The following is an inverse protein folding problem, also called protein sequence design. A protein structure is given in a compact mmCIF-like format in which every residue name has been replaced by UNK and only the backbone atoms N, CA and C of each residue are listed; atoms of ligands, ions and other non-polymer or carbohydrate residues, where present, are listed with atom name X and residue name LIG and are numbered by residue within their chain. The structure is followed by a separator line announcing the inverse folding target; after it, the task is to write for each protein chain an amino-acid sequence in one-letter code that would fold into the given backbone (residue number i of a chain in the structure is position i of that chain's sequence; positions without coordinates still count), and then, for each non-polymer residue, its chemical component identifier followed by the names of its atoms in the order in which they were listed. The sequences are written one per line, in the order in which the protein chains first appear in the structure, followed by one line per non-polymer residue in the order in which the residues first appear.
data_IF_677870608080
#
_entry.id   IF_677870608080
#
_cell.length_a   1.000
_cell.length_b   1.000
_cell.length_c   1.000
_cell.angle_alpha   90.00
_cell.angle_beta   90.00
_cell.angle_gamma   90.00
#
_symmetry.space_group_name_H-M   'P 1'
#
loop_
_entity.id
_entity.type
_entity.pdbx_description
1 polymer ?
#
# COMPACT_ATOMS: atom_id res chain seq x y z
N UNK A 1 -34.58 -10.84 -37.41
CA UNK A 1 -35.58 -10.04 -37.24
C UNK A 1 -35.84 -10.04 -35.66
N UNK A 2 -37.20 -11.23 -34.97
CA UNK A 2 -37.67 -10.81 -33.44
C UNK A 2 -36.70 -10.58 -32.84
N UNK A 3 -35.72 -10.83 -32.72
CA UNK A 3 -34.45 -10.78 -31.45
C UNK A 3 -33.88 -9.10 -31.51
N UNK A 4 -33.50 -8.85 -33.17
CA UNK A 4 -33.57 -7.13 -33.71
C UNK A 4 -34.15 -6.56 -32.96
N UNK A 5 -35.54 -6.10 -33.35
CA UNK A 5 -36.79 -5.41 -32.66
C UNK A 5 -36.71 -5.44 -31.34
N UNK A 6 -36.67 -6.90 -30.30
CA UNK A 6 -36.28 -6.16 -29.26
C UNK A 6 -35.46 -5.71 -28.98
N UNK A 7 -34.07 -5.75 -29.72
CA UNK A 7 -32.86 -4.74 -29.32
C UNK A 7 -33.52 -3.51 -29.61
N UNK A 8 -33.34 -2.99 -30.25
CA UNK A 8 -34.40 -1.32 -30.36
C UNK A 8 -35.00 -1.23 -29.93
N UNK A 9 -36.03 -1.96 -28.85
CA UNK A 9 -37.05 -0.90 -27.61
C UNK A 9 -36.53 -1.27 -26.61
N UNK A 10 -35.07 -1.92 -26.28
CA UNK A 10 -34.71 -1.63 -25.44
C UNK A 10 -33.80 -0.07 -25.37
N UNK A 11 -33.37 -0.26 -26.58
CA UNK A 11 -32.29 0.68 -26.69
C UNK A 11 -33.27 2.41 -26.95
N UNK A 12 -34.35 2.26 -27.11
CA UNK A 12 -35.56 3.61 -27.25
C UNK A 12 -35.67 3.65 -25.47
N UNK A 13 -35.84 2.98 -24.94
CA UNK A 13 -36.26 2.91 -23.42
C UNK A 13 -34.72 3.12 -22.76
N UNK A 14 -33.62 3.17 -23.09
CA UNK A 14 -32.59 3.57 -22.31
C UNK A 14 -32.24 5.05 -22.84
N UNK A 15 -32.30 5.05 -24.08
CA UNK A 15 -32.67 6.64 -24.59
C UNK A 15 -33.30 7.70 -23.68
N UNK A 16 -34.32 6.94 -23.07
CA UNK A 16 -35.47 7.76 -22.51
C UNK A 16 -35.08 8.12 -20.90
N UNK A 17 -34.08 7.49 -20.49
CA UNK A 17 -33.76 7.79 -18.98
C UNK A 17 -34.34 7.37 -18.19
N UNK A 18 -35.37 6.24 -18.22
CA UNK A 18 -35.97 5.75 -16.86
C UNK A 18 -36.04 3.95 -17.01
N UNK A 19 -34.99 3.44 -17.33
CA UNK A 19 -35.13 1.84 -17.42
C UNK A 19 -32.98 1.90 -16.48
N UNK A 20 -33.15 0.80 -15.78
CA UNK A 20 -32.17 0.23 -14.87
C UNK A 20 -31.39 -0.71 -15.92
N UNK A 21 -29.85 -0.36 -16.36
CA UNK A 21 -29.22 -0.82 -17.00
C UNK A 21 -28.58 -2.23 -17.15
N UNK A 22 -28.75 -3.12 -18.20
CA UNK A 22 -28.22 -4.74 -17.74
C UNK A 22 -26.96 -4.70 -17.58
N UNK A 23 -26.00 -5.59 -16.74
CA UNK A 23 -24.84 -5.36 -16.48
C UNK A 23 -23.62 -5.44 -17.68
N UNK A 24 -24.27 -6.13 -18.76
CA UNK A 24 -23.20 -6.56 -19.69
C UNK A 24 -23.44 -5.63 -21.02
N UNK A 25 -24.46 -4.72 -20.97
CA UNK A 25 -24.02 -3.69 -21.74
C UNK A 25 -22.93 -2.80 -21.87
N UNK A 26 -22.86 -2.31 -23.20
CA UNK A 26 -22.05 -0.67 -23.38
C UNK A 26 -23.15 0.16 -23.54
N UNK A 27 -22.64 1.15 -22.06
CA UNK A 27 -23.17 2.15 -22.21
C UNK A 27 -22.47 3.74 -22.76
N UNK A 28 -21.71 3.74 -21.54
CA UNK A 28 -20.81 5.24 -21.58
C UNK A 28 -19.49 4.40 -22.14
N UNK A 29 -19.46 3.46 -21.99
CA UNK A 29 -18.08 2.35 -22.08
C UNK A 29 -18.06 1.50 -22.58
N UNK A 30 -16.64 1.07 -23.75
CA UNK A 30 -16.91 0.26 -24.58
C UNK A 30 -16.23 -1.17 -23.76
N UNK A 31 -16.64 -2.37 -24.56
CA UNK A 31 -16.05 -3.64 -24.16
C UNK A 31 -14.10 -3.41 -23.98
N UNK A 32 -13.41 -3.18 -25.10
CA UNK A 32 -12.51 -2.68 -25.07
C UNK A 32 -11.92 -1.65 -23.89
N UNK A 33 -12.48 -1.05 -23.66
CA UNK A 33 -12.12 0.10 -22.32
C UNK A 33 -12.59 -0.42 -21.26
N UNK A 34 -13.21 -1.32 -20.76
CA UNK A 34 -13.71 -2.04 -19.84
C UNK A 34 -12.65 -2.82 -19.60
N UNK A 35 -12.09 -3.52 -20.39
CA UNK A 35 -11.35 -4.93 -20.28
C UNK A 35 -9.91 -4.20 -20.10
N UNK A 36 -9.38 -2.71 -20.42
CA UNK A 36 -8.37 -2.21 -20.12
C UNK A 36 -8.31 -1.61 -18.91
N UNK A 37 -9.24 -1.31 -18.42
CA UNK A 37 -9.28 -0.76 -17.33
C UNK A 37 -9.33 -1.64 -15.91
N UNK A 38 -9.74 -3.40 -16.35
CA UNK A 38 -9.80 -4.07 -15.45
C UNK A 38 -7.97 -4.24 -15.13
N UNK A 39 -7.75 -4.59 -16.29
CA UNK A 39 -5.92 -4.76 -16.21
C UNK A 39 -5.10 -3.57 -15.86
N UNK A 40 -5.35 -2.25 -15.82
CA UNK A 40 -5.22 -1.50 -15.29
C UNK A 40 -5.39 -1.24 -13.28
N UNK A 41 -6.06 -1.73 -13.61
CA UNK A 41 -6.46 -1.43 -12.02
C UNK A 41 -5.97 -2.76 -11.16
N UNK A 42 -5.97 -4.34 -11.60
CA UNK A 42 -4.78 -4.91 -11.29
C UNK A 42 -3.67 -4.99 -11.15
N UNK A 43 -2.85 -4.20 -12.24
CA UNK A 43 -1.65 -4.09 -12.17
C UNK A 43 -1.21 -2.94 -11.02
N UNK A 44 -1.68 -1.58 -11.18
CA UNK A 44 -1.29 -0.69 -10.26
C UNK A 44 -2.20 -1.27 -8.45
N UNK A 45 -2.95 -1.85 -8.41
CA UNK A 45 -2.97 -2.32 -7.02
C UNK A 45 -2.40 -3.30 -6.50
N UNK A 46 -1.82 -4.54 -7.54
CA UNK A 46 -1.35 -5.34 -7.08
C UNK A 46 0.45 -4.82 -6.45
N UNK A 47 0.57 -3.71 -7.34
CA UNK A 47 1.97 -2.99 -7.04
C UNK A 47 1.88 -2.42 -5.92
N UNK A 48 0.31 -1.62 -5.70
CA UNK A 48 0.06 -0.96 -4.38
C UNK A 48 0.44 -1.84 -3.05
N UNK A 49 -0.92 -2.82 -2.98
CA UNK A 49 -0.57 -4.13 -1.91
C UNK A 49 0.97 -4.87 -1.76
N UNK A 50 1.39 -5.23 -2.73
CA UNK A 50 2.40 -6.04 -2.20
C UNK A 50 3.80 -4.68 -1.73
N UNK A 51 3.98 -3.79 -2.15
CA UNK A 51 4.77 -2.29 -1.48
C UNK A 51 4.61 -2.06 -0.41
N UNK A 52 2.78 -1.65 0.28
CA UNK A 52 2.34 -1.35 1.26
C UNK A 52 2.35 -2.70 2.48
N UNK A 53 2.42 -4.21 2.03
CA UNK A 53 2.70 -5.24 2.85
C UNK A 53 3.70 -5.80 3.14
N UNK A 54 4.64 -5.26 2.06
CA UNK A 54 6.23 -5.04 2.55
C UNK A 54 6.65 -3.64 3.68
N UNK A 55 6.38 -2.31 3.29
CA UNK A 55 6.21 -1.81 4.42
C UNK A 55 5.77 -2.23 6.13
N UNK A 56 3.98 -2.83 5.72
CA UNK A 56 3.34 -3.38 7.01
C UNK A 56 4.65 -4.46 7.68
N UNK A 57 5.46 -5.48 6.79
CA UNK A 57 5.96 -6.35 7.24
C UNK A 57 7.33 -5.79 8.25
N UNK A 58 8.21 -5.06 7.59
CA UNK A 58 8.87 -4.11 7.96
C UNK A 58 8.71 -4.11 9.06
N UNK A 59 7.55 -2.46 9.60
CA UNK A 59 6.88 -2.61 10.40
C UNK A 59 6.48 -3.49 11.73
N UNK A 60 6.41 -5.02 11.47
CA UNK A 60 6.42 -6.20 12.23
C UNK A 60 7.46 -5.97 12.92
N UNK A 61 8.62 -6.64 12.28
CA UNK A 61 9.66 -6.84 12.04
C UNK A 61 10.85 -5.52 13.06
N UNK A 62 10.72 -4.68 12.94
CA UNK A 62 11.81 -3.55 13.32
C UNK A 62 10.70 -2.78 13.97
N UNK A 63 9.32 -2.78 15.01
CA UNK A 63 8.43 -2.15 16.04
C UNK A 63 8.61 -1.43 17.00
N UNK A 64 9.27 -1.30 17.66
CA UNK A 64 10.01 -0.41 19.08
C UNK A 64 11.29 0.37 18.24
N UNK A 65 11.91 0.45 18.42
CA UNK A 65 13.29 0.80 17.67
C UNK A 65 13.69 1.80 16.65
N UNK A 66 12.34 1.74 15.30
CA UNK A 66 12.30 2.37 14.32
C UNK A 66 11.35 3.16 13.99
N UNK A 67 10.23 3.05 14.85
CA UNK A 67 9.00 4.03 14.08
C UNK A 67 8.16 4.89 15.39
N UNK A 68 8.80 5.68 15.83
CA UNK A 68 8.40 6.87 16.96
C UNK A 68 7.68 7.75 16.35
N UNK A 69 6.42 8.50 17.07
CA UNK A 69 6.25 9.79 16.62
C UNK A 69 7.16 10.71 16.44
N UNK A 70 7.45 11.22 15.28
CA UNK A 70 6.10 12.04 14.48
C UNK A 70 6.26 10.71 13.28
N UNK A 71 6.76 9.68 12.94
CA UNK A 71 6.85 9.06 11.30
C UNK A 71 5.74 7.85 11.60
N UNK A 72 5.26 7.78 13.21
CA UNK A 72 4.43 6.39 13.27
C UNK A 72 3.08 6.34 12.26
N UNK A 73 2.71 7.67 12.33
CA UNK A 73 1.20 7.58 11.25
C UNK A 73 1.16 6.72 9.62
N UNK A 74 3.25 7.10 9.14
CA UNK A 74 2.78 6.37 8.01
C UNK A 74 2.29 5.14 7.84
N UNK A 75 2.51 3.84 8.89
CA UNK A 75 2.38 2.39 9.27
C UNK A 75 0.56 2.37 9.32
N UNK A 76 -0.27 3.20 9.97
CA UNK A 76 -1.94 2.80 9.42
C UNK A 76 -2.01 3.55 8.07
N UNK A 77 -1.04 4.36 7.48
CA UNK A 77 -1.20 4.48 6.45
C UNK A 77 -1.03 4.08 5.13
N UNK A 78 0.04 2.99 5.48
CA UNK A 78 0.22 1.85 4.84
C UNK A 78 -1.05 0.90 5.23
N UNK A 79 -1.36 0.59 6.34
CA UNK A 79 -2.45 -0.08 6.41
C UNK A 79 -3.77 0.07 5.75
N UNK A 80 -4.25 1.18 5.67
CA UNK A 80 -4.85 1.84 4.80
C UNK A 80 -5.14 1.63 3.30
N UNK A 81 -3.82 2.29 2.49
CA UNK A 81 -3.75 1.42 1.29
C UNK A 81 -3.66 0.01 0.90
N UNK A 82 -2.91 -1.09 2.15
CA UNK A 82 -3.47 -2.40 1.85
C UNK A 82 -4.61 -2.60 1.80
N UNK A 83 -5.55 -2.52 2.53
CA UNK A 83 -6.90 -2.86 2.65
C UNK A 83 -7.93 -2.26 1.45
N UNK A 84 -7.22 -0.85 0.65
CA UNK A 84 -8.31 0.08 -0.43
C UNK A 84 -7.48 -0.92 -1.48
N UNK A 85 -6.13 -1.38 -1.64
CA UNK A 85 -5.57 -1.60 -3.32
C UNK A 85 -6.34 -3.54 -2.71
N UNK A 86 -6.63 -3.70 -1.65
CA UNK A 86 -7.19 -5.25 -1.31
C UNK A 86 -8.81 -5.33 -1.91
N UNK A 87 -9.28 -3.92 -2.01
CA UNK A 87 -10.75 -3.63 -2.18
C UNK A 87 -10.80 -4.10 -4.15
N UNK A 88 -10.00 -3.30 -4.60
CA UNK A 88 -9.28 -3.79 -6.39
C UNK A 88 -9.40 -4.85 -6.29
N UNK A 89 -8.46 -6.06 -5.71
CA UNK A 89 -8.48 -6.69 -6.12
C UNK A 89 -9.55 -8.23 -5.69
N UNK A 90 -10.07 -7.75 -4.48
CA UNK A 90 -11.61 -8.09 -4.32
C UNK A 90 -12.55 -8.46 -5.61
N UNK A 91 -12.65 -8.03 -5.90
CA UNK A 91 -13.45 -7.91 -7.26
C UNK A 91 -12.92 -8.52 -8.26
N UNK A 92 -11.59 -8.94 -8.93
CA UNK A 92 -11.12 -10.04 -9.44
C UNK A 92 -11.39 -10.92 -9.03
N UNK A 93 -11.10 -11.59 -7.54
CA UNK A 93 -11.15 -12.88 -6.95
C UNK A 93 -12.53 -13.56 -6.77
N UNK A 94 -13.71 -12.25 -6.37
CA UNK A 94 -14.78 -13.07 -6.62
C UNK A 94 -15.68 -12.97 -8.43
N UNK A 95 -15.05 -12.66 -9.28
CA UNK A 95 -15.03 -12.31 -10.34
C UNK A 95 -16.22 -11.19 -10.65
N UNK A 96 -15.67 -10.16 -11.55
CA UNK A 96 -16.28 -9.22 -11.62
C UNK A 96 -17.80 -8.50 -11.73
N UNK A 97 -18.54 -9.47 -11.66
CA UNK A 97 -20.10 -9.96 -12.30
C UNK A 97 -20.97 -9.62 -10.52
N UNK A 98 -20.22 -10.87 -9.66
CA UNK A 98 -20.71 -11.02 -8.57
C UNK A 98 -21.00 -9.60 -7.57
N UNK A 99 -20.01 -8.49 -7.79
CA UNK A 99 -19.88 -7.51 -7.88
C UNK A 99 -20.63 -6.24 -8.15
N UNK A 100 -20.82 -6.33 -9.93
CA UNK A 100 -21.34 -5.22 -10.58
C UNK A 100 -22.85 -5.51 -10.53
N UNK A 101 -23.21 -6.52 -10.84
CA UNK A 101 -24.17 -7.14 -11.10
C UNK A 101 -24.83 -7.94 -10.00
N UNK A 102 -26.41 -7.58 -10.03
CA UNK A 102 -27.39 -8.31 -9.48
C UNK A 102 -28.88 -9.07 -10.10
N UNK A 103 -28.88 -10.33 -10.02
CA UNK A 103 -29.89 -11.04 -10.38
C UNK A 103 -31.19 -10.45 -9.92
N UNK A 104 -32.23 -10.39 -10.46
CA UNK A 104 -33.43 -9.90 -10.38
C UNK A 104 -34.19 -10.72 -10.04
N UNK A 105 -34.28 -11.05 -8.34
CA UNK A 105 -34.83 -12.25 -7.54
C UNK A 105 -36.48 -11.93 -7.29
N UNK A 106 -37.14 -10.50 -7.82
CA UNK A 106 -38.46 -10.41 -7.15
C UNK A 106 -39.36 -9.74 -8.68
N UNK A 107 -39.80 -10.99 -8.86
CA UNK A 107 -41.36 -10.64 -9.87
C UNK A 107 -42.20 -9.34 -9.79
N UNK A 108 -41.28 -8.52 -9.31
CA UNK A 108 -42.28 -7.40 -8.79
C UNK A 108 -41.44 -5.74 -9.00
N UNK A 109 -41.24 -5.73 -10.56
CA UNK A 109 -41.05 -4.10 -11.56
C UNK A 109 -41.03 -4.41 -13.00
N UNK A 110 -40.92 -6.00 -13.22
CA UNK A 110 -40.75 -6.22 -15.36
C UNK A 110 -42.12 -7.15 -15.61
N UNK A 111 -42.97 -6.48 -16.06
CA UNK A 111 -44.33 -6.68 -16.55
C UNK A 111 -44.11 -7.11 -17.74
N UNK A 112 -42.69 -6.67 -18.35
CA UNK A 112 -42.35 -6.23 -19.99
C UNK A 112 -41.39 -7.27 -20.39
N UNK A 113 -40.50 -7.72 -19.45
CA UNK A 113 -39.81 -8.79 -19.94
C UNK A 113 -39.80 -10.23 -19.61
N UNK A 114 -40.54 -10.67 -19.72
CA UNK A 114 -40.92 -12.21 -19.42
C UNK A 114 -41.88 -13.01 -21.18
N UNK A 115 -40.96 -12.83 -22.22
CA UNK A 115 -41.40 -13.39 -23.24
C UNK A 115 -40.07 -14.01 -23.93
N UNK A 116 -39.04 -14.79 -22.96
CA UNK A 116 -38.38 -15.54 -23.88
C UNK A 116 -37.66 -16.28 -22.86
N UNK A 117 -37.72 -17.66 -22.93
CA UNK A 117 -37.12 -18.70 -21.79
C UNK A 117 -35.94 -18.83 -21.86
N UNK A 118 -35.35 -18.08 -21.53
CA UNK A 118 -33.55 -18.28 -21.41
C UNK A 118 -33.10 -17.17 -20.40
N UNK A 119 -32.17 -17.65 -19.64
CA UNK A 119 -31.39 -16.15 -19.01
C UNK A 119 -31.92 -15.41 -18.33
N UNK A 120 -32.32 -14.98 -17.24
CA UNK A 120 -32.46 -13.66 -16.16
C UNK A 120 -31.53 -12.57 -16.29
N UNK A 121 -32.04 -11.43 -16.61
CA UNK A 121 -31.39 -10.52 -16.99
C UNK A 121 -30.44 -9.93 -15.68
N UNK A 122 -29.24 -10.07 -15.85
CA UNK A 122 -28.63 -9.34 -14.38
C UNK A 122 -28.59 -7.82 -14.58
N UNK A 123 -28.66 -7.05 -13.95
CA UNK A 123 -28.75 -5.71 -13.59
C UNK A 123 -27.22 -4.97 -13.13
N UNK A 124 -27.22 -3.48 -13.25
CA UNK A 124 -26.59 -3.00 -12.73
C UNK A 124 -27.07 -2.89 -11.34
N UNK A 125 -25.88 -3.11 -9.97
CA UNK A 125 -26.66 -2.85 -9.04
C UNK A 125 -26.86 -1.30 -8.39
N UNK A 126 -28.24 -0.79 -8.74
CA UNK A 126 -28.40 0.67 -8.34
C UNK A 126 -29.18 0.99 -6.95
N UNK A 127 -28.74 -0.12 -6.16
CA UNK A 127 -29.10 -0.29 -4.98
C UNK A 127 -28.12 -1.10 -3.81
N UNK A 128 -26.74 -0.71 -3.65
CA UNK A 128 -25.55 -1.29 -2.89
C UNK A 128 -25.94 -1.93 -2.08
N UNK A 129 -27.01 -1.27 -0.85
CA UNK A 129 -27.28 -2.67 -0.02
C UNK A 129 -27.72 -3.58 -0.22
N UNK A 130 -28.23 -4.11 -1.27
CA UNK A 130 -28.90 -5.20 -1.72
C UNK A 130 -28.34 -6.30 -2.35
N UNK A 131 -26.93 -6.20 -2.62
CA UNK A 131 -25.76 -6.88 -2.60
C UNK A 131 -24.42 -6.65 -1.59
N UNK A 132 -24.35 -7.99 -0.62
CA UNK A 132 -23.16 -7.65 0.15
C UNK A 132 -22.00 -7.68 -0.29
N UNK A 133 -21.45 -8.06 -1.46
CA UNK A 133 -20.14 -8.32 -2.01
C UNK A 133 -19.96 -6.42 -2.29
N UNK A 134 -21.43 -5.86 -2.83
CA UNK A 134 -21.27 -4.38 -3.36
C UNK A 134 -20.62 -3.35 -2.21
N UNK A 135 -21.36 -3.93 -1.11
CA UNK A 135 -21.11 -3.58 0.87
C UNK A 135 -19.78 -3.30 0.99
N UNK A 136 -19.37 -4.64 0.71
CA UNK A 136 -17.95 -4.83 1.33
C UNK A 136 -17.03 -4.15 0.46
N UNK A 137 -16.77 -4.57 -0.92
CA UNK A 137 -16.13 -3.51 -1.83
C UNK A 137 -16.31 -2.01 -1.34
N UNK A 138 -17.45 -1.31 -1.62
CA UNK A 138 -17.61 -0.19 -0.95
C UNK A 138 -16.74 0.21 0.47
N UNK A 139 -16.86 -0.22 1.25
CA UNK A 139 -16.11 -0.85 2.69
C UNK A 139 -14.72 -0.40 2.54
N UNK A 140 -14.14 -1.22 1.84
CA UNK A 140 -12.92 -1.77 1.28
C UNK A 140 -12.08 -0.46 0.91
N UNK A 141 -13.21 0.12 -0.28
CA UNK A 141 -12.68 1.44 -0.68
C UNK A 141 -12.53 2.37 0.04
N UNK A 142 -14.38 3.35 0.02
CA UNK A 142 -14.31 4.38 1.24
C UNK A 142 -13.76 4.51 2.14
N UNK A 143 -13.89 3.79 3.26
CA UNK A 143 -13.47 3.24 4.52
C UNK A 143 -12.18 3.75 4.67
N UNK A 144 -11.39 3.00 4.03
CA UNK A 144 -9.50 3.03 3.75
C UNK A 144 -9.22 3.91 3.12
N UNK A 145 -9.93 4.55 2.42
CA UNK A 145 -9.46 5.57 1.45
C UNK A 145 -9.82 6.66 2.25
N UNK A 146 -10.84 7.26 2.78
CA UNK A 146 -11.18 8.56 3.75
C UNK A 146 -10.06 8.34 5.04
N UNK A 147 -9.97 6.87 5.53
CA UNK A 147 -8.84 6.98 6.62
C UNK A 147 -7.53 7.45 6.31
N UNK A 148 -7.07 6.90 4.77
CA UNK A 148 -5.67 7.39 4.97
C UNK A 148 -5.46 8.63 4.79
N UNK A 149 -6.56 9.54 4.38
CA UNK A 149 -6.42 11.04 4.02
C UNK A 149 -6.30 11.88 5.26
N UNK A 150 -7.50 11.34 6.78
CA UNK A 150 -7.10 11.46 7.68
C UNK A 150 -5.77 11.31 8.51
N UNK A 151 -4.95 9.65 8.44
CA UNK A 151 -3.85 9.96 8.49
C UNK A 151 -2.90 10.59 8.15
N UNK A 152 -3.05 11.07 6.59
CA UNK A 152 -2.32 12.17 6.44
C UNK A 152 -2.42 13.42 6.92
N UNK A 153 -3.25 13.87 7.20
CA UNK A 153 -3.34 15.34 8.05
C UNK A 153 -3.24 15.42 9.51
N UNK A 154 -3.03 13.72 10.24
CA UNK A 154 -2.63 13.49 11.25
C UNK A 154 -1.08 12.83 11.38
N UNK A 155 -0.46 12.81 10.02
CA UNK A 155 1.19 12.80 10.28
C UNK A 155 1.26 14.24 10.05
N UNK A 156 1.05 15.09 9.33
CA UNK A 156 1.13 16.92 8.78
C UNK A 156 0.92 17.31 10.34
N UNK A 157 -0.05 17.22 11.41
CA UNK A 157 0.04 17.43 12.34
C UNK A 157 0.74 17.37 13.30
N UNK A 158 1.78 15.86 13.38
CA UNK A 158 1.94 15.33 14.41
C UNK A 158 3.70 15.82 14.00
N UNK A 159 4.36 16.71 12.83
CA UNK A 159 4.80 17.34 11.88
C UNK A 159 5.00 18.81 12.94
N UNK A 160 3.67 19.21 12.70
CA UNK A 160 3.74 20.69 13.16
C UNK A 160 3.72 20.81 15.07
N UNK A 161 3.39 19.83 15.59
CA UNK A 161 4.03 19.50 16.76
C UNK A 161 5.21 19.45 17.43
N UNK A 162 6.22 18.87 16.39
CA UNK A 162 7.41 18.45 16.25
C UNK A 162 8.63 19.79 16.15
N UNK A 163 8.27 20.12 14.87
CA UNK A 163 9.01 21.10 14.31
C UNK A 163 8.63 22.77 15.11
N UNK A 164 6.85 22.94 15.29
CA UNK A 164 6.86 24.04 15.74
C UNK A 164 6.34 24.39 16.80
N UNK A 165 6.13 23.13 17.90
CA UNK A 165 5.61 23.32 19.09
C UNK A 165 6.92 22.36 20.07
N UNK A 166 8.22 22.12 19.11
CA UNK A 166 9.13 21.19 19.67
C UNK A 166 8.57 19.84 20.51
N UNK A 167 7.75 19.29 19.99
CA UNK A 167 7.40 18.21 21.13
C UNK A 167 7.80 16.93 21.04
N UNK A 168 8.67 16.44 21.58
CA UNK A 168 9.26 14.83 21.78
C UNK A 168 8.22 14.21 21.49
N UNK A 169 8.55 13.11 20.90
CA UNK A 169 8.13 11.67 20.47
C UNK A 169 7.19 11.15 21.63
N UNK A 170 7.81 10.94 22.80
CA UNK A 170 6.99 11.10 23.97
C UNK A 170 5.61 11.24 24.20
N UNK A 171 5.91 13.26 24.42
CA UNK A 171 4.43 13.69 24.49
C UNK A 171 3.60 13.60 23.43
N UNK A 172 4.14 13.45 21.93
CA UNK A 172 3.14 12.95 20.84
C UNK A 172 2.57 11.62 21.46
N UNK A 173 3.09 10.87 21.55
CA UNK A 173 2.78 9.46 22.18
C UNK A 173 1.52 9.47 22.81
N UNK A 174 1.49 10.41 23.78
CA UNK A 174 0.51 10.55 24.41
C UNK A 174 -0.33 10.91 24.39
N UNK A 175 -0.41 12.02 23.16
CA UNK A 175 -1.90 12.25 22.73
C UNK A 175 -2.16 11.05 21.50
N UNK A 176 -1.97 10.41 21.21
CA UNK A 176 -1.83 9.41 20.10
C UNK A 176 -3.36 8.59 20.16
N UNK A 177 -4.02 8.60 21.56
CA UNK A 177 -5.31 7.87 21.35
C UNK A 177 -6.25 9.15 21.01
N UNK A 178 -6.22 10.18 20.62
CA UNK A 178 -6.72 11.28 20.11
C UNK A 178 -7.50 11.28 18.50
N UNK A 179 -5.72 10.73 18.20
CA UNK A 179 -4.96 10.73 16.85
C UNK A 179 -5.88 9.38 15.83
N UNK A 180 -6.27 8.41 16.82
CA UNK A 180 -6.36 7.09 16.50
C UNK A 180 -7.83 7.62 16.81
N UNK A 181 -8.97 8.04 17.31
CA UNK A 181 -9.97 7.93 17.67
C UNK A 181 -10.91 8.88 16.65
N UNK A 182 -9.79 10.02 16.45
CA UNK A 182 -10.46 11.18 15.37
C UNK A 182 -9.80 10.24 13.86
N UNK A 183 -8.94 9.35 13.38
CA UNK A 183 -8.84 8.62 12.02
C UNK A 183 -9.24 7.44 11.85
N UNK A 184 -9.61 6.80 12.92
CA UNK A 184 -10.79 5.78 12.62
C UNK A 184 -12.64 5.90 12.71
N UNK A 185 -12.76 7.15 13.88
CA UNK A 185 -13.98 7.05 13.85
C UNK A 185 -14.55 8.28 13.04
N UNK A 186 -14.03 8.83 12.03
CA UNK A 186 -14.72 10.31 11.16
C UNK A 186 -14.88 9.38 10.18
N UNK A 187 -14.44 8.54 9.49
CA UNK A 187 -14.26 7.84 8.14
C UNK A 187 -15.53 6.32 8.45
N UNK A 188 -15.79 5.69 9.68
CA UNK A 188 -16.99 5.14 10.36
C UNK A 188 -18.20 5.98 9.81
N UNK A 189 -17.93 7.30 10.81
CA UNK A 189 -19.26 8.00 10.38
C UNK A 189 -19.89 8.55 9.30
N UNK A 190 -19.00 8.97 8.62
CA UNK A 190 -18.84 9.19 7.09
C UNK A 190 -19.68 7.90 6.66
N UNK A 191 -19.09 6.99 6.90
CA UNK A 191 -19.33 5.36 5.93
C UNK A 191 -20.83 5.00 6.37
N UNK A 192 -20.94 5.01 7.43
CA UNK A 192 -22.44 4.39 7.95
C UNK A 192 -23.72 5.79 7.52
N UNK A 193 -23.20 7.12 7.34
CA UNK A 193 -23.93 8.23 6.63
C UNK A 193 -24.29 7.90 5.40
N UNK A 194 -23.41 7.16 5.00
CA UNK A 194 -23.33 6.94 3.30
C UNK A 194 -24.82 5.63 3.17
N UNK A 195 -24.55 4.52 3.71
CA UNK A 195 -25.11 3.51 4.13
C UNK A 195 -26.58 3.82 4.30
N UNK A 196 -27.04 4.37 5.64
CA UNK A 196 -28.33 4.76 5.87
C UNK A 196 -29.14 5.98 5.03
N UNK A 197 -28.24 6.91 3.87
CA UNK A 197 -28.56 7.56 2.80
C UNK A 197 -28.65 6.64 1.52
N UNK A 198 -28.19 5.38 1.42
CA UNK A 198 -28.72 4.40 0.63
C UNK A 198 -27.41 5.04 -0.85
N UNK A 199 -27.01 5.33 -0.68
CA UNK A 199 -25.99 6.43 -1.85
C UNK A 199 -25.05 5.38 -2.55
N UNK A 200 -25.27 4.03 -2.87
CA UNK A 200 -24.60 3.18 -3.11
C UNK A 200 -24.61 2.79 -4.45
N UNK A 201 -24.15 2.68 -5.64
CA UNK A 201 -24.25 2.81 -6.99
C UNK A 201 -22.94 1.83 -7.38
N UNK A 202 -22.92 1.00 -8.41
CA UNK A 202 -21.90 0.20 -9.11
C UNK A 202 -20.93 0.78 -10.38
N UNK A 203 -20.25 1.31 -10.66
CA UNK A 203 -19.62 1.30 -11.56
C UNK A 203 -19.10 0.78 -12.79
N UNK A 204 -20.04 1.36 -13.94
CA UNK A 204 -20.11 0.45 -15.65
C UNK A 204 -18.82 0.32 -15.53
N UNK A 205 -17.74 1.05 -16.02
CA UNK A 205 -16.03 1.00 -15.78
C UNK A 205 -15.65 0.24 -15.12
N UNK A 206 -15.80 0.48 -14.10
CA UNK A 206 -14.68 -0.85 -13.09
C UNK A 206 -15.79 -1.60 -12.34
N UNK A 207 -16.69 -1.75 -12.30
CA UNK A 207 -17.46 -2.71 -11.84
C UNK A 207 -17.62 -2.79 -10.28
N UNK A 208 -16.91 -1.70 -9.66
CA UNK A 208 -16.79 -1.45 -8.16
C UNK A 208 -17.72 -0.61 -7.89
N UNK A 209 -18.02 -0.81 -6.23
CA UNK A 209 -19.30 0.05 -5.73
C UNK A 209 -18.72 0.94 -5.18
N UNK A 210 -19.25 2.11 -5.13
CA UNK A 210 -18.72 3.59 -4.37
C UNK A 210 -20.20 4.76 -4.30
N UNK A 211 -19.90 5.63 -3.79
CA UNK A 211 -20.71 6.80 -2.99
C UNK A 211 -20.64 7.12 -4.60
N UNK A 212 -22.01 7.66 -4.81
CA UNK A 212 -22.51 8.48 -5.73
C UNK A 212 -21.88 9.07 -7.37
N UNK A 213 -22.28 7.53 -7.50
CA UNK A 213 -21.56 7.31 -8.98
C UNK A 213 -23.06 8.18 -10.17
N UNK A 214 -24.36 7.80 -9.72
CA UNK A 214 -25.32 8.73 -10.53
C UNK A 214 -25.76 9.65 -9.28
N UNK A 215 -26.00 9.62 -7.97
CA UNK A 215 -26.55 10.82 -7.08
C UNK A 215 -24.91 11.49 -6.86
N UNK A 216 -25.16 13.16 -7.63
CA UNK A 216 -24.58 14.10 -7.66
C UNK A 216 -24.37 14.52 -6.43
N UNK A 217 -24.93 14.73 -5.48
CA UNK A 217 -25.26 15.06 -4.31
C UNK A 217 -24.85 14.69 -3.23
N UNK A 218 -24.77 12.79 -3.19
CA UNK A 218 -24.01 12.83 -2.52
C UNK A 218 -22.54 12.44 -2.67
N UNK A 219 -22.11 11.89 -3.89
CA UNK A 219 -20.80 12.68 -4.51
C UNK A 219 -19.96 13.77 -4.16
N UNK A 220 -20.93 15.07 -3.81
CA UNK A 220 -20.52 16.38 -4.04
C UNK A 220 -20.02 16.31 -1.99
N UNK A 221 -21.41 15.92 -1.25
CA UNK A 221 -21.42 16.02 -0.01
C UNK A 221 -20.25 14.92 0.84
N UNK A 222 -20.51 13.92 0.53
CA UNK A 222 -19.58 12.88 1.31
C UNK A 222 -18.17 12.35 0.63
N UNK A 223 -18.33 12.98 -0.37
CA UNK A 223 -16.44 12.95 -1.19
C UNK A 223 -15.91 14.11 -0.88
N UNK A 224 -16.23 14.87 -1.86
CA UNK A 224 -15.77 16.17 -2.47
C UNK A 224 -15.35 17.15 -1.67
N UNK A 225 -16.47 17.13 -0.85
CA UNK A 225 -16.08 18.47 0.45
C UNK A 225 -15.57 18.08 1.59
N UNK A 226 -15.48 16.90 2.08
CA UNK A 226 -14.35 15.78 3.39
C UNK A 226 -12.82 15.71 2.69
N UNK A 227 -12.65 15.68 1.66
CA UNK A 227 -11.54 15.46 0.69
C UNK A 227 -10.78 16.79 0.82
N UNK A 228 -11.62 18.13 0.36
CA UNK A 228 -11.03 19.14 -0.56
C UNK A 228 -10.79 20.12 1.13
N UNK A 229 -11.40 19.76 1.95
CA UNK A 229 -11.42 20.27 3.75
C UNK A 229 -10.24 19.72 4.83
N UNK A 230 -10.15 18.24 3.91
CA UNK A 230 -8.70 17.89 4.93
C UNK A 230 -7.59 17.92 4.04
N UNK A 231 -7.17 18.11 3.00
CA UNK A 231 -6.60 18.68 1.85
C UNK A 231 -6.17 19.42 2.14
N UNK A 232 -6.76 20.36 2.31
CA UNK A 232 -6.33 22.25 3.14
C UNK A 232 -6.26 22.48 4.15
N UNK A 233 -6.34 21.74 4.98
CA UNK A 233 -6.10 21.40 6.99
C UNK A 233 -4.74 20.72 6.50
N UNK A 234 -4.38 19.68 5.80
CA UNK A 234 -2.95 19.29 5.78
C UNK A 234 -2.00 20.10 4.73
N UNK A 235 -2.24 20.82 3.60
CA UNK A 235 -1.28 21.67 3.39
C UNK A 235 -0.93 22.97 4.25
N UNK A 236 -2.00 23.33 4.78
CA UNK A 236 -1.97 24.87 6.33
C UNK A 236 -1.19 24.09 7.05
N UNK A 237 -0.97 23.08 7.55
CA UNK A 237 0.10 22.00 8.16
C UNK A 237 1.47 22.30 7.74
N UNK A 238 1.73 21.72 6.48
CA UNK A 238 3.10 21.03 5.71
C UNK A 238 3.41 22.84 5.34
N UNK A 239 2.87 23.66 4.75
CA UNK A 239 3.19 25.06 4.46
C UNK A 239 3.91 26.05 6.14
N UNK A 240 3.19 25.78 7.07
CA UNK A 240 3.64 26.08 8.58
C UNK A 240 4.96 25.50 8.45
N UNK A 241 4.93 24.36 8.65
CA UNK A 241 6.19 23.35 9.09
C UNK A 241 7.78 23.30 7.93
N UNK A 242 7.51 24.08 6.67
CA UNK A 242 8.10 24.33 5.40
C UNK A 242 8.76 25.67 6.15
N UNK A 243 7.69 26.33 6.14
CA UNK A 243 8.17 28.19 6.83
C UNK A 243 8.89 28.14 8.31
N UNK A 244 8.78 27.34 8.84
CA UNK A 244 9.06 27.20 10.46
C UNK A 244 10.60 26.55 10.22
N UNK A 245 10.79 25.07 9.90
CA UNK A 245 11.62 24.72 9.41
C UNK A 245 12.90 25.41 8.30
N UNK A 246 12.54 26.30 7.41
CA UNK A 246 13.47 27.58 7.05
C UNK A 246 14.09 28.51 7.80
N UNK A 247 13.02 29.25 9.14
CA UNK A 247 13.78 29.56 10.10
C UNK A 247 14.59 29.02 11.30
N UNK A 248 14.43 27.89 11.33
CA UNK A 248 15.18 27.00 12.21
C UNK A 248 16.65 27.29 11.72
N UNK A 249 16.34 26.68 10.21
CA UNK A 249 18.15 26.50 9.25
C UNK A 249 18.71 27.95 9.02
N UNK A 250 18.04 29.05 9.25
CA UNK A 250 18.50 30.31 8.86
C UNK A 250 19.38 30.49 10.26
N UNK A 251 18.79 30.27 11.50
CA UNK A 251 19.11 30.34 13.00
C UNK A 251 20.39 29.40 13.08
N UNK A 252 20.46 28.13 12.99
CA UNK A 252 21.36 27.39 12.68
C UNK A 252 22.47 27.50 11.98
N UNK A 253 22.75 28.15 10.46
CA UNK A 253 23.59 28.38 9.26
C UNK A 253 24.34 29.49 10.16
N UNK A 254 23.78 30.21 11.27
CA UNK A 254 24.48 31.83 11.66
C UNK A 254 25.12 30.81 13.06
N UNK A 255 25.95 29.97 13.14
CA UNK A 255 26.09 29.15 14.54
C UNK A 255 27.32 28.08 14.03
N UNK A 256 28.36 28.76 14.19
CA UNK A 256 29.39 27.87 13.88
C UNK A 256 29.79 26.18 14.22
N UNK A 257 28.47 25.63 15.11
CA UNK A 257 29.08 24.39 15.69
C UNK A 257 28.03 23.91 14.55
N UNK A 258 29.24 22.54 14.38
CA UNK A 258 29.00 21.05 14.30
C UNK A 258 27.53 20.88 12.77
N UNK A 259 28.45 20.77 11.30
CA UNK A 259 28.11 20.58 10.20
C UNK A 259 27.30 18.96 10.36
N UNK A 260 28.00 18.16 10.76
CA UNK A 260 27.41 16.66 10.66
C UNK A 260 25.92 16.38 10.80
N UNK A 261 25.07 17.26 12.30
CA UNK A 261 24.30 17.37 12.97
C UNK A 261 23.31 17.62 11.71
N UNK A 262 23.56 18.84 11.63
CA UNK A 262 22.85 19.58 10.68
C UNK A 262 22.45 19.16 9.17
N UNK A 263 23.36 18.55 8.44
CA UNK A 263 23.37 16.87 7.72
C UNK A 263 22.54 16.27 7.63
N UNK A 264 22.24 15.39 9.00
CA UNK A 264 21.44 14.77 8.79
C UNK A 264 20.00 14.95 9.22
N UNK A 265 20.07 15.90 10.34
CA UNK A 265 18.45 17.40 10.67
C UNK A 265 17.89 17.40 9.29
N UNK A 266 18.50 18.08 8.04
CA UNK A 266 18.09 18.27 6.83
C UNK A 266 17.82 17.06 5.79
N UNK A 267 18.88 15.91 5.85
CA UNK A 267 18.48 14.17 5.28
C UNK A 267 16.61 14.27 6.02
N UNK A 268 17.19 13.84 7.13
CA UNK A 268 15.82 13.81 7.88
C UNK A 268 14.37 14.38 7.50
N UNK A 269 14.50 16.08 7.29
CA UNK A 269 13.41 16.79 7.13
C UNK A 269 12.65 17.03 5.78
N UNK A 270 14.09 16.77 4.66
CA UNK A 270 13.87 16.84 3.36
C UNK A 270 12.60 15.72 2.58
N UNK A 271 13.64 14.36 3.60
CA UNK A 271 13.09 13.42 3.09
C UNK A 271 11.10 13.31 3.52
N UNK A 272 11.07 14.31 4.33
CA UNK A 272 9.67 13.75 4.95
C UNK A 272 8.79 15.11 4.47
N UNK A 273 9.39 16.04 4.18
CA UNK A 273 8.10 17.38 3.34
C UNK A 273 8.29 16.72 2.38
N UNK A 274 9.08 16.20 1.20
CA UNK A 274 9.06 15.72 -0.13
C UNK A 274 7.63 14.49 0.08
N UNK A 275 7.79 13.10 1.10
CA UNK A 275 6.45 12.85 1.33
C UNK A 275 5.40 13.60 1.66
N UNK A 276 5.33 14.38 2.51
CA UNK A 276 3.93 14.80 2.82
C UNK A 276 3.54 15.76 1.08
N UNK A 277 4.26 16.55 0.43
CA UNK A 277 3.88 16.70 -0.44
C UNK A 277 3.75 15.98 -1.64
N UNK A 278 4.31 14.61 -1.99
CA UNK A 278 3.56 13.82 -2.66
C UNK A 278 2.34 12.73 -2.15
N UNK A 279 2.06 13.27 -1.40
CA UNK A 279 0.54 13.23 -1.12
C UNK A 279 -0.52 13.61 -1.22
N UNK A 280 -0.20 15.16 -1.08
CA UNK A 280 -1.19 15.96 -1.33
C UNK A 280 -1.38 16.58 -2.72
N UNK A 281 -0.34 15.87 -4.13
CA UNK A 281 -0.34 16.23 -5.00
C UNK A 281 -1.11 15.73 -5.87
N UNK A 282 -1.51 14.34 -5.51
CA UNK A 282 -2.10 12.93 -6.17
C UNK A 282 -3.64 13.35 -5.20
N UNK A 283 -3.68 13.61 -4.41
CA UNK A 283 -4.84 13.57 -3.53
C UNK A 283 -5.62 14.84 -4.55
N UNK A 284 -4.69 15.92 -4.22
CA UNK A 284 -5.40 16.97 -5.24
C UNK A 284 -6.31 16.71 -7.13
N UNK A 285 -5.35 15.87 -7.31
CA UNK A 285 -5.67 15.43 -8.88
C UNK A 285 -6.48 14.51 -8.41
N UNK A 286 -7.13 13.92 -7.50
CA UNK A 286 -7.95 12.82 -7.23
C UNK A 286 -9.25 13.58 -7.36
N UNK A 287 -8.92 14.76 -6.54
CA UNK A 287 -10.58 16.00 -5.90
C UNK A 287 -10.83 16.25 -7.35
N UNK A 288 -9.84 16.47 -8.22
CA UNK A 288 -9.88 16.83 -9.61
C UNK A 288 -10.39 16.23 -10.66
N UNK A 289 -10.23 14.84 -10.61
CA UNK A 289 -11.02 13.78 -11.19
C UNK A 289 -12.73 13.60 -10.94
N UNK A 290 -13.04 13.70 -9.17
CA UNK A 290 -14.27 13.80 -8.97
C UNK A 290 -15.33 14.76 -8.96
N UNK A 291 -14.23 15.94 -9.80
CA UNK A 291 -15.16 17.03 -9.72
C UNK A 291 -15.29 17.32 -11.25
N UNK A 292 -13.93 16.83 -12.51
CA UNK A 292 -14.69 16.78 -13.35
C UNK A 292 -15.81 15.75 -13.90
N UNK A 293 -15.81 14.44 -13.00
CA UNK A 293 -17.49 13.50 -12.91
C UNK A 293 -18.42 14.27 -12.47
N UNK A 294 -18.62 14.86 -11.12
CA UNK A 294 -19.74 15.99 -10.53
C UNK A 294 -19.95 16.67 -11.54
N UNK A 295 -19.38 17.30 -12.49
CA UNK A 295 -19.40 18.41 -13.52
C UNK A 295 -20.29 17.95 -14.48
N UNK A 296 -19.99 16.90 -15.23
CA UNK A 296 -20.58 16.11 -16.25
C UNK A 296 -21.55 15.14 -16.15
N UNK A 297 -21.62 14.48 -15.24
CA UNK A 297 -21.75 13.17 -14.87
C UNK A 297 -23.38 13.08 -15.58
N UNK A 298 -24.19 14.44 -15.12
CA UNK A 298 -25.52 15.04 -15.71
C UNK A 298 -25.46 15.05 -17.16
N UNK A 299 -24.44 15.48 -17.56
CA UNK A 299 -24.63 15.25 -19.49
C UNK A 299 -24.25 14.00 -20.00
N UNK A 300 -23.71 13.08 -19.33
CA UNK A 300 -23.58 11.93 -19.91
C UNK A 300 -24.91 10.90 -19.27
N UNK A 301 -25.19 11.29 -18.60
CA UNK A 301 -27.06 10.52 -18.16
C UNK A 301 -27.95 10.97 -19.01
N UNK A 302 -27.90 12.16 -19.07
CA UNK A 302 -29.09 13.20 -19.90
C UNK A 302 -29.11 13.43 -20.93
N UNK A 303 -27.90 13.21 -21.99
CA UNK A 303 -27.38 13.66 -23.43
C UNK A 303 -28.62 14.00 -24.30
N UNK A 304 -30.04 12.53 -23.99
CA UNK A 304 -31.46 12.58 -24.72
C UNK A 304 -32.13 13.50 -24.45
N UNK A 305 -31.96 14.08 -22.80
CA UNK A 305 -33.31 15.40 -22.52
C UNK A 305 -32.85 16.89 -22.80
N UNK A 306 -31.23 16.56 -23.35
CA UNK A 306 -30.63 18.25 -23.82
C UNK A 306 -30.49 18.14 -25.52
N UNK A 307 -31.20 17.20 -26.18
CA UNK A 307 -31.89 17.06 -27.74
C UNK A 307 -33.23 17.87 -27.24
N UNK A 308 -33.54 18.94 -28.84
CA UNK A 308 -34.91 19.40 -28.83
C UNK A 308 -35.87 18.87 -28.62
N UNK A 309 -36.90 18.78 -28.46
CA UNK A 309 -38.30 18.26 -28.87
C UNK A 309 -38.57 17.56 -30.44
N UNK A 310 -37.77 18.23 -31.52
CA UNK A 310 -38.06 18.03 -32.43
C UNK A 310 -36.91 17.05 -33.07
N UNK A 311 -36.16 17.08 -32.50
CA UNK A 311 -34.84 15.84 -32.20
C UNK A 311 -35.09 14.71 -31.58
N UNK A 312 -36.01 14.77 -30.60
CA UNK A 312 -36.22 13.01 -29.84
C UNK A 312 -37.79 12.82 -30.95
N UNK A 313 -38.05 13.31 -32.17
CA UNK A 313 -39.12 12.76 -32.74
C UNK A 313 -38.98 12.15 -33.78
N UNK A 314 -36.98 12.87 -34.33
CA UNK A 314 -36.80 12.14 -35.32
C UNK A 314 -35.79 10.91 -34.85
N UNK A 315 -35.69 10.38 -33.22
CA UNK A 315 -34.66 9.77 -32.66
C UNK A 315 -34.54 8.31 -33.31
N UNK A 316 -34.12 8.07 -34.52
CA UNK A 316 -33.23 6.73 -34.84
C UNK A 316 -32.61 6.29 -33.98
N UNK A 317 -32.05 4.60 -34.05
CA UNK A 317 -31.34 4.01 -33.66
C UNK A 317 -29.76 4.66 -33.46
N UNK A 318 -29.78 4.88 -35.59
CA UNK A 318 -27.83 5.26 -35.50
C UNK A 318 -27.98 6.75 -35.03
N UNK A 319 -29.03 8.24 -35.09
CA UNK A 319 -29.38 9.20 -33.79
C UNK A 319 -28.46 9.18 -32.86
N UNK A 320 -29.64 8.14 -32.16
CA UNK A 320 -29.28 7.96 -30.48
C UNK A 320 -28.01 7.44 -29.71
N UNK A 321 -27.61 6.58 -31.00
CA UNK A 321 -25.76 6.44 -31.00
C UNK A 321 -24.78 7.03 -30.76
N UNK A 322 -24.73 7.96 -32.44
CA UNK A 322 -23.97 9.26 -32.39
C UNK A 322 -23.97 9.97 -30.96
N UNK A 323 -25.23 10.34 -30.64
CA UNK A 323 -25.30 11.49 -29.64
C UNK A 323 -24.33 11.12 -28.49
N UNK A 324 -24.78 9.74 -27.99
CA UNK A 324 -24.24 8.94 -26.84
C UNK A 324 -22.44 9.27 -27.15
N UNK A 325 -22.33 8.66 -28.28
CA UNK A 325 -20.48 8.94 -28.64
C UNK A 325 -20.49 9.74 -28.47
N UNK A 326 -21.32 11.08 -28.51
CA UNK A 326 -20.47 12.66 -28.82
C UNK A 326 -20.39 12.84 -26.97
N UNK A 327 -21.36 12.50 -26.33
CA UNK A 327 -21.23 12.78 -24.74
C UNK A 327 -20.46 11.69 -24.07
N UNK A 328 -19.30 11.00 -24.36
CA UNK A 328 -18.42 10.15 -23.54
C UNK A 328 -17.60 10.47 -22.61
N UNK A 329 -17.89 10.20 -21.54
CA UNK A 329 -16.52 10.24 -20.20
C UNK A 329 -15.69 9.67 -21.03
N UNK A 330 -13.67 10.98 -20.63
CA UNK A 330 -12.89 10.25 -20.77
C UNK A 330 -12.40 9.65 -20.30
N UNK A 331 -11.97 8.37 -20.67
CA UNK A 331 -11.42 7.09 -19.70
C UNK A 331 -10.08 7.13 -19.29
N UNK A 332 -9.31 8.59 -19.76
CA UNK A 332 -7.58 9.08 -19.43
C UNK A 332 -7.98 9.14 -17.78
N UNK A 333 -9.41 10.16 -17.44
CA UNK A 333 -9.93 10.63 -16.46
C UNK A 333 -9.70 9.44 -14.94
N UNK A 334 -10.27 8.67 -15.83
CA UNK A 334 -10.49 7.52 -14.90
C UNK A 334 -9.29 6.69 -14.08
N UNK A 335 -8.42 6.40 -15.42
CA UNK A 335 -6.94 5.96 -15.56
C UNK A 335 -6.41 6.89 -14.60
N UNK A 336 -6.24 8.15 -14.44
CA UNK A 336 -5.61 9.17 -14.12
C UNK A 336 -5.74 9.19 -12.41
N UNK A 337 -7.48 8.82 -12.70
CA UNK A 337 -7.80 9.21 -10.81
C UNK A 337 -7.42 7.63 -9.73
N UNK A 338 -7.71 5.94 -10.36
CA UNK A 338 -7.07 5.22 -10.22
C UNK A 338 -5.53 4.89 -10.18
N UNK A 339 -4.77 5.67 -10.88
CA UNK A 339 -3.73 5.60 -10.83
C UNK A 339 -2.74 6.50 -9.55
N UNK A 340 -3.56 7.58 -9.90
CA UNK A 340 -3.39 8.77 -8.29
C UNK A 340 -3.69 8.72 -6.93
N UNK A 341 -4.95 7.89 -6.91
CA UNK A 341 -5.16 6.96 -6.14
C UNK A 341 -4.34 5.83 -5.29
N UNK A 342 -3.72 5.34 -6.04
CA UNK A 342 -2.93 4.15 -5.73
C UNK A 342 -1.22 4.50 -5.66
N UNK A 343 -0.69 5.47 -6.27
CA UNK A 343 0.45 5.73 -6.15
C UNK A 343 1.40 6.17 -4.48
N UNK A 344 0.33 6.67 -3.85
CA UNK A 344 0.18 7.20 -2.54
C UNK A 344 0.41 6.14 -1.70
N UNK A 345 0.00 5.02 -2.06
CA UNK A 345 0.16 3.80 -1.38
C UNK A 345 1.57 3.23 -1.58
N UNK A 346 1.95 3.29 -2.69
CA UNK A 346 3.20 2.48 -3.74
C UNK A 346 4.57 3.42 -2.81
N UNK A 347 4.60 4.81 -2.43
CA UNK A 347 5.31 6.00 -2.10
C UNK A 347 5.39 5.59 -0.58
N UNK A 348 4.73 4.89 0.11
CA UNK A 348 4.97 4.44 1.25
C UNK A 348 6.17 3.26 1.52
N UNK A 349 6.68 2.46 0.82
CA UNK A 349 7.35 1.62 0.86
C UNK A 349 8.89 2.53 0.58
N UNK A 350 9.23 3.70 -0.53
CA UNK A 350 10.25 4.37 -0.17
C UNK A 350 10.47 4.83 1.00
N UNK A 351 9.64 5.09 1.88
CA UNK A 351 10.26 5.29 3.43
C UNK A 351 10.94 4.25 4.44
N UNK A 352 10.49 2.95 3.80
CA UNK A 352 10.90 1.84 4.43
C UNK A 352 11.84 1.40 3.61
N UNK A 353 12.54 1.46 2.97
CA UNK A 353 13.49 0.75 1.80
C UNK A 353 14.62 2.07 2.44
N UNK A 354 15.57 1.29 3.06
CA UNK A 354 17.20 2.04 3.21
C UNK A 354 17.95 0.21 3.30
N UNK A 355 19.50 0.50 3.34
CA UNK A 355 20.88 0.00 3.48
C UNK A 355 20.42 -0.96 4.81
N UNK A 356 19.80 -0.74 6.20
CA UNK A 356 19.37 -1.46 7.09
C UNK A 356 18.56 -2.49 6.73
N UNK A 357 17.53 -2.00 6.40
CA UNK A 357 16.01 -2.82 5.90
C UNK A 357 16.39 -3.75 5.32
N UNK A 358 17.15 -3.71 3.77
CA UNK A 358 17.84 -4.71 2.82
C UNK A 358 18.54 -6.13 3.47
N UNK A 359 19.53 -5.63 4.66
CA UNK A 359 20.27 -6.42 5.31
C UNK A 359 19.13 -7.11 6.33
N UNK A 360 18.26 -6.54 7.31
CA UNK A 360 17.20 -7.26 8.31
C UNK A 360 16.50 -8.46 7.13
N UNK A 361 15.93 -8.01 5.75
CA UNK A 361 15.40 -8.83 4.98
C UNK A 361 15.93 -9.89 4.48
N UNK A 362 17.41 -9.73 4.38
CA UNK A 362 18.40 -10.74 4.24
C UNK A 362 18.60 -11.61 4.87
N UNK A 363 18.85 -11.04 6.44
CA UNK A 363 18.96 -12.00 7.10
C UNK A 363 17.83 -13.04 7.67
N UNK A 364 16.40 -11.97 8.03
CA UNK A 364 15.47 -12.75 7.82
C UNK A 364 14.87 -13.90 6.67
N UNK A 365 14.80 -13.85 5.68
CA UNK A 365 15.01 -14.17 4.61
C UNK A 365 15.64 -15.99 4.69
N UNK A 366 17.26 -15.43 4.81
CA UNK A 366 17.86 -16.75 5.15
C UNK A 366 17.46 -17.18 6.33
N UNK A 367 17.25 -16.65 6.79
CA UNK A 367 17.05 -17.81 8.23
C UNK A 367 15.52 -18.45 8.00
N UNK A 368 14.79 -18.03 7.72
CA UNK A 368 13.35 -18.39 7.41
C UNK A 368 13.58 -19.60 6.24
N UNK A 369 14.63 -19.64 5.15
CA UNK A 369 14.98 -20.56 4.12
C UNK A 369 15.46 -21.25 4.99
N UNK A 370 16.44 -21.80 5.71
CA UNK A 370 17.12 -22.39 7.00
C UNK A 370 16.45 -23.21 7.63
N UNK A 371 15.23 -22.49 7.95
CA UNK A 371 14.34 -22.97 9.15
C UNK A 371 13.53 -24.43 8.55
N UNK A 372 12.98 -23.60 6.79
CA UNK A 372 12.50 -24.97 6.27
C UNK A 372 13.43 -26.16 5.59
N UNK A 373 14.55 -25.95 5.77
CA UNK A 373 15.33 -27.09 5.56
C UNK A 373 16.04 -28.01 6.63
N UNK A 374 15.86 -27.51 7.86
CA UNK A 374 15.68 -28.38 8.86
C UNK A 374 14.37 -29.02 9.48
N UNK A 375 14.97 -30.12 9.15
CA UNK A 375 13.44 -31.32 9.15
C UNK A 375 13.55 -32.15 10.37
N UNK A 376 12.42 -32.32 11.05
CA UNK A 376 11.77 -32.71 12.05
C UNK A 376 13.01 -33.58 12.82
N UNK A 377 13.62 -34.96 11.79
CA UNK A 377 14.03 -36.19 12.35
C UNK A 377 15.19 -36.29 13.34
N UNK A 378 15.61 -34.98 14.17
CA UNK A 378 16.47 -34.88 15.57
C UNK A 378 15.97 -35.24 16.88
N UNK A 379 14.71 -35.84 16.98
CA UNK A 379 13.80 -35.59 18.29
C UNK A 379 13.14 -36.71 18.30
N UNK A 380 14.03 -38.55 17.48
CA UNK A 380 13.89 -39.49 17.62
C UNK A 380 15.01 -40.64 18.49
N UNK A 381 16.16 -40.04 19.01
CA UNK A 381 17.25 -41.10 18.47
C UNK A 381 18.08 -40.31 19.99
N UNK A 382 17.84 -39.86 21.39
CA UNK A 382 17.78 -40.11 22.86
C UNK A 382 17.37 -40.73 23.29
N UNK A 383 17.40 -42.09 23.30
CA UNK A 383 16.18 -43.49 23.89
C UNK A 383 16.94 -43.43 25.65
N UNK A 384 15.37 -43.33 26.27
CA UNK A 384 15.71 -44.51 27.42
C UNK A 384 17.11 -44.45 28.00
N UNK A 385 16.90 -43.89 29.42
CA UNK A 385 17.79 -44.13 30.41
C UNK A 385 16.71 -44.46 31.76
N UNK A 386 16.41 -45.33 32.32
CA UNK A 386 15.94 -45.50 33.96
C UNK A 386 16.42 -45.11 34.83
N UNK A 387 15.76 -44.54 35.72
CA UNK A 387 16.07 -43.79 37.27
C UNK A 387 17.20 -44.17 37.81
N UNK A 388 17.67 -42.57 38.70
CA UNK A 388 18.21 -43.02 39.98
C UNK A 388 18.25 -41.68 40.54
N UNK A 389 17.54 -41.15 41.39
CA UNK A 389 17.51 -40.50 42.43
C UNK A 389 18.92 -40.74 42.71
N UNK A 390 19.14 -39.32 43.83
CA UNK A 390 19.72 -39.12 44.44
C UNK A 390 20.14 -37.47 44.75
N UNK A 391 19.40 -37.50 45.94
CA UNK A 391 19.39 -35.64 46.39
C UNK A 391 20.72 -35.45 47.51
N UNK A 392 21.09 -34.34 46.60
CA UNK A 392 22.13 -33.53 47.28
C UNK A 392 21.76 -32.37 47.64
N UNK A 393 21.80 -31.22 48.87
CA UNK A 393 20.96 -30.22 48.98
C UNK A 393 22.51 -29.37 49.14
N UNK A 394 22.12 -28.35 48.75
CA UNK A 394 23.57 -27.31 49.01
C UNK A 394 22.68 -25.78 48.83
N UNK A 395 23.07 -25.20 50.02
CA UNK A 395 22.29 -24.01 49.93
C UNK A 395 23.41 -22.53 49.13
N UNK A 396 22.94 -21.44 48.47
CA UNK A 396 23.87 -20.64 47.85
C UNK A 396 23.01 -19.29 47.33
N UNK A 397 23.55 -18.19 47.60
CA UNK A 397 22.72 -16.83 47.71
C UNK A 397 22.74 -16.73 46.08
N UNK A 398 21.43 -15.96 46.09
CA UNK A 398 21.39 -14.84 44.52
C UNK A 398 22.44 -13.74 44.60
N UNK A 399 23.46 -13.77 43.44
CA UNK A 399 23.33 -12.47 43.55
C UNK A 399 23.67 -12.07 41.77
N UNK A 400 23.38 -11.02 41.64
CA UNK A 400 23.08 -10.95 40.02
C UNK A 400 23.83 -9.59 39.64
N UNK A 401 25.12 -9.68 38.70
CA UNK A 401 25.27 -9.15 38.04
C UNK A 401 26.14 -9.97 36.76
N UNK A 402 26.33 -9.55 35.49
CA UNK A 402 26.37 -10.13 34.15
C UNK A 402 27.46 -10.67 33.95
N UNK A 403 27.18 -12.07 32.69
CA UNK A 403 27.39 -12.01 31.51
C UNK A 403 27.89 -11.27 30.21
N UNK A 404 28.88 -10.86 30.19
CA UNK A 404 29.56 -10.16 28.61
C UNK A 404 29.67 -11.69 27.89
N UNK A 405 28.85 -11.08 26.44
CA UNK A 405 29.19 -12.02 25.40
C UNK A 405 30.72 -11.88 24.39
N UNK A 406 31.02 -12.44 24.01
CA UNK A 406 32.07 -12.52 23.24
C UNK A 406 31.79 -12.60 21.77
N UNK A 407 32.26 -11.12 21.35
CA UNK A 407 31.87 -11.04 19.44
C UNK A 407 32.97 -12.45 19.00
N UNK A 408 32.00 -13.62 18.36
CA UNK A 408 32.47 -14.35 17.62
C UNK A 408 31.99 -14.14 15.95
N UNK A 409 33.01 -14.28 15.12
CA UNK A 409 32.70 -13.55 13.93
C UNK A 409 31.95 -14.79 13.09
N UNK A 410 30.68 -14.62 12.25
CA UNK A 410 29.31 -14.95 12.09
C UNK A 410 29.98 -15.40 10.24
N UNK A 411 30.85 -14.70 9.52
CA UNK A 411 31.01 -14.91 8.13
C UNK A 411 31.20 -15.77 7.63
N UNK A 412 31.77 -16.74 8.21
CA UNK A 412 32.44 -18.17 7.64
C UNK A 412 31.64 -19.54 7.75
N UNK A 413 30.50 -19.31 8.41
CA UNK A 413 29.25 -20.66 8.14
C UNK A 413 28.87 -21.22 6.98
N UNK A 414 28.59 -19.71 6.48
CA UNK A 414 27.85 -20.11 4.81
C UNK A 414 28.66 -20.21 3.76
N UNK A 415 29.56 -20.56 4.12
CA UNK A 415 30.97 -21.08 2.71
C UNK A 415 31.16 -22.40 2.61
N UNK A 416 30.83 -23.31 4.10
CA UNK A 416 31.71 -23.93 4.51
C UNK A 416 30.88 -25.78 3.69
N UNK A 417 29.14 -25.43 3.42
CA UNK A 417 28.45 -26.68 2.87
C UNK A 417 28.38 -27.03 1.51
N UNK A 418 28.97 -25.76 0.72
CA UNK A 418 29.15 -25.87 -0.55
C UNK A 418 30.12 -27.04 -1.09
N UNK A 419 31.02 -26.97 -0.46
CA UNK A 419 32.56 -28.14 -0.59
C UNK A 419 32.29 -29.25 -0.14
N UNK A 420 31.21 -29.84 0.46
CA UNK A 420 30.73 -31.07 1.33
C UNK A 420 29.95 -31.47 -0.25
N UNK A 421 29.37 -31.67 -0.83
CA UNK A 421 28.61 -31.58 -2.06
C UNK A 421 29.11 -32.16 -3.36
N UNK A 422 30.58 -31.43 -3.49
CA UNK A 422 30.50 -31.98 -4.36
C UNK A 422 31.38 -32.96 -4.05
N UNK A 423 32.29 -33.62 -3.30
CA UNK A 423 32.64 -34.48 -2.73
C UNK A 423 32.11 -36.20 -2.77
N UNK A 424 31.12 -36.15 -2.61
CA UNK A 424 30.04 -37.17 -2.32
C UNK A 424 30.05 -37.59 -3.84
N UNK A 425 29.76 -37.44 -4.60
CA UNK A 425 29.95 -37.97 -6.04
C UNK A 425 30.47 -38.79 -6.69
N UNK A 426 32.25 -38.80 -6.18
CA UNK A 426 33.09 -39.66 -6.79
C UNK A 426 33.62 -41.14 -5.74
N UNK A 427 32.94 -41.62 -5.07
CA UNK A 427 33.15 -42.51 -4.23
C UNK A 427 32.24 -43.57 -4.36
N UNK A 428 31.76 -44.48 -5.65
CA UNK A 428 31.12 -45.06 -6.36
C UNK A 428 31.82 -45.68 -7.19
N UNK A 429 33.07 -46.59 -7.46
CA UNK A 429 33.59 -47.51 -8.33
C UNK A 429 35.18 -47.87 -8.43
N UNK A 430 34.96 -49.54 -7.96
CA UNK A 430 36.29 -49.50 -7.99
C UNK A 430 37.47 -49.70 -6.28
N UNK A 431 37.37 -50.44 -5.70
CA UNK A 431 38.28 -52.43 -5.95
C UNK A 431 39.07 -52.16 -7.18
N UNK A 432 40.67 -51.99 -6.97
CA UNK A 432 41.47 -52.81 -6.66
C UNK A 432 42.70 -52.41 -6.33
N UNK A 433 43.09 -53.54 -5.72
CA UNK A 433 44.80 -53.76 -5.77
C UNK A 433 46.06 -52.55 -5.40
N UNK A 434 47.10 -53.11 -4.61
CA UNK A 434 48.54 -52.74 -4.32
C UNK A 434 49.28 -51.55 -3.87
N UNK A 435 49.42 -51.81 -2.62
CA UNK A 435 50.53 -51.38 -1.74
C UNK A 435 51.97 -50.77 -2.86
N UNK A 436 52.28 -49.36 -1.47
CA UNK A 436 53.34 -49.24 -1.38
C UNK A 436 53.92 -48.22 -0.31
N UNK A 437 55.07 -47.57 -0.19
CA UNK A 437 56.11 -47.45 0.87
C UNK A 437 57.00 -46.39 0.95
N UNK A 438 57.25 -46.03 2.03
CA UNK A 438 58.16 -44.95 2.29
C UNK A 438 58.07 -43.33 1.24
N UNK A 439 58.81 -42.16 1.75
CA UNK A 439 59.83 -41.73 2.87
C UNK A 439 60.10 -40.29 3.10
N UNK A 440 60.82 -39.83 3.87
CA UNK A 440 61.06 -38.99 4.22
C UNK A 440 61.64 -37.90 3.47
N UNK A 441 61.75 -36.65 3.72
CA UNK A 441 62.62 -35.45 3.85
C UNK A 441 62.81 -34.15 4.17
N UNK A 442 63.32 -33.35 4.73
CA UNK A 442 64.02 -31.21 4.50
C UNK A 442 63.84 -30.88 3.61
N UNK A 443 63.91 -29.53 3.61
CA UNK A 443 64.93 -28.54 4.35
C UNK A 443 64.45 -26.98 4.53
N UNK A 444 64.17 -25.80 5.55
CA UNK A 444 65.81 -25.54 5.91
C UNK A 444 66.04 -24.48 5.81
N UNK A 445 66.12 -23.85 6.76
CA UNK A 445 67.23 -22.36 7.02
C UNK A 445 67.24 -21.16 6.52
N UNK A 446 67.53 -19.95 7.60
CA UNK A 446 68.36 -18.58 7.73
C UNK A 446 67.94 -17.37 6.46
N UNK A 447 68.22 -16.30 6.77
CA UNK A 447 68.74 -15.89 8.55
C UNK A 447 68.49 -13.93 8.45
N UNK A 448 69.22 -13.39 9.15
CA UNK A 448 68.75 -12.08 10.55
C UNK A 448 69.62 -10.78 9.79
N UNK A 449 69.23 -9.83 10.50
CA UNK A 449 70.05 -8.70 10.78
C UNK A 449 69.12 -7.30 9.89
N UNK A 450 68.85 -6.52 10.66
CA UNK A 450 69.76 -5.25 11.36
C UNK A 450 69.94 -4.21 10.78
N UNK A 451 69.97 -2.50 11.43
CA UNK A 451 69.43 -2.04 12.22
C UNK A 451 70.25 -0.92 11.96
N UNK A 452 69.47 0.30 12.64
CA UNK A 452 69.54 1.31 12.81
C UNK A 452 69.02 2.81 13.29
N UNK A 453 69.52 3.33 14.41
CA UNK A 453 68.87 4.70 15.25
C UNK A 453 69.88 5.77 14.66
N UNK A 454 68.88 6.44 14.66
CA UNK A 454 69.13 8.50 15.24
C UNK A 454 67.96 9.22 15.78
N UNK A 455 68.51 10.14 16.89
CA UNK A 455 67.73 11.19 17.50
C UNK A 455 67.18 12.29 17.03
N UNK A 456 66.46 13.10 17.15
CA UNK A 456 65.90 14.46 17.69
C UNK A 456 67.10 15.60 18.50
N UNK A 457 66.75 16.92 19.01
CA UNK A 457 65.77 17.68 18.82
C UNK A 457 65.83 18.98 19.03
N UNK A 458 64.66 19.89 18.86
CA UNK A 458 65.24 21.16 19.69
C UNK A 458 64.67 22.55 19.07
N UNK A 459 63.57 23.14 19.17
CA UNK A 459 63.12 24.83 19.26
C UNK A 459 62.91 25.42 17.79
N UNK A 460 61.78 26.38 17.54
CA UNK A 460 61.43 27.48 18.76
C UNK A 460 60.75 28.65 18.28
N UNK A 461 60.18 29.70 18.71
CA UNK A 461 59.93 30.61 18.64
C UNK A 461 58.78 30.92 17.28
N UNK A 462 58.25 32.35 18.11
CA UNK A 462 56.58 32.66 17.35
C UNK A 462 56.95 33.88 16.72
N UNK A 463 56.05 34.30 15.39
CA UNK A 463 55.59 35.72 14.72
C UNK A 463 54.82 35.95 14.02
N UNK A 464 53.67 36.63 14.19
CA UNK A 464 52.63 37.31 13.12
C UNK A 464 52.80 37.48 11.70
N UNK A 465 51.41 36.87 11.51
CA UNK A 465 50.73 37.51 10.48
C UNK A 465 49.27 37.27 10.06
#
# INVERSE_FOLDING_TARGET
MKFQVLDQTLYEQSCLGECTLPCDRDYMFDQASKKFTEKWMVVWSSICFVATLFTLLTFLLERDTRFRYPERPVVFLSLCYNLYAFGYLLRYILHGDSVKCQKSFNGFHMNLLVYSGSIEPALIVSSGMDNSYCVIVFTLLYYFYMASVIWWVVLSFAWYLSAVRQWGAESIANVSQYFHLIAWGLPALLSIAILIGRSLDASELTGLCFVGHHNTAALFGYLIIPLSIFLVIGIGFITIDLLAMRNIRKQMSLQQERTVDLIKFDKLMARIAIFSVTYGLPTAVVIGCYIYEYLYIQIWSTGLLSTNDQEKEDLTLDNCQEILQRHRPLLEIYMLKIFMSLIVGIATCTWVMSRKTFLTWKSTLCYCICMRFKNPAAKATVALIPQQQNQVNVRGQISRKPCELPLIDQQNFCATEMNVVEQQKNYTTSSDASSRQYDYRHYGKYRSGGGGLKKQPISGVSADL
#
